data_IF_394303416156
#
_entry.id   IF_394303416156
#
_cell.length_a   1.000
_cell.length_b   1.000
_cell.length_c   1.000
_cell.angle_alpha   90.00
_cell.angle_beta   90.00
_cell.angle_gamma   90.00
#
_symmetry.space_group_name_H-M   'P 1'
#
loop_
_entity.id
_entity.type
_entity.pdbx_description
1 polymer ?
#
# COMPACT_ATOMS: atom_id res chain seq x y z
N UNK A 1 -6.32 -12.66 -16.71
CA UNK A 1 -6.09 -10.64 -17.17
C UNK A 1 -5.80 -10.68 -15.34
N UNK A 2 -5.25 -9.53 -15.55
CA UNK A 2 -5.11 -9.14 -14.18
C UNK A 2 -5.79 -7.38 -13.86
N UNK A 3 -5.72 -7.79 -12.58
CA UNK A 3 -6.46 -6.43 -12.07
C UNK A 3 -5.61 -5.21 -12.20
N UNK A 4 -5.90 -4.02 -13.21
CA UNK A 4 -5.17 -2.79 -12.84
C UNK A 4 -4.61 -2.43 -11.29
N UNK A 5 -3.84 -1.93 -11.15
CA UNK A 5 -3.34 -1.08 -9.85
C UNK A 5 -3.83 0.13 -9.78
N UNK A 6 -3.76 0.47 -8.29
CA UNK A 6 -4.76 1.85 -8.50
C UNK A 6 -3.36 2.57 -8.48
N UNK A 7 -3.46 3.53 -8.96
CA UNK A 7 -2.14 4.75 -9.50
C UNK A 7 -2.56 5.36 -7.80
N UNK A 8 -1.30 5.59 -7.23
CA UNK A 8 -1.40 6.61 -6.33
C UNK A 8 -0.46 7.77 -6.53
N UNK A 9 0.31 8.02 -7.59
CA UNK A 9 1.15 9.33 -7.46
C UNK A 9 1.09 9.97 -9.06
N UNK A 10 1.34 10.95 -8.88
CA UNK A 10 1.08 11.84 -10.74
C UNK A 10 2.05 11.34 -11.41
N UNK A 11 1.82 10.94 -12.43
CA UNK A 11 2.86 10.33 -13.33
C UNK A 11 3.84 11.99 -14.26
N UNK A 12 2.93 12.86 -13.89
CA UNK A 12 3.22 14.62 -14.86
C UNK A 12 4.48 14.68 -13.40
N UNK A 13 3.61 15.25 -12.35
CA UNK A 13 4.44 15.88 -11.26
C UNK A 13 4.83 15.08 -10.00
N UNK A 14 4.55 13.54 -9.50
CA UNK A 14 4.85 12.89 -8.48
C UNK A 14 3.85 13.17 -7.21
N UNK A 15 3.25 14.33 -7.79
CA UNK A 15 2.33 14.56 -6.13
C UNK A 15 1.33 12.97 -6.02
N UNK A 16 0.75 13.29 -4.61
CA UNK A 16 -0.29 12.37 -4.43
C UNK A 16 -1.59 12.48 -5.19
N UNK A 17 -2.55 11.48 -5.91
CA UNK A 17 -3.18 11.57 -6.18
C UNK A 17 -4.47 11.67 -5.14
N UNK A 18 -5.84 12.23 -5.59
CA UNK A 18 -6.88 12.16 -5.04
C UNK A 18 -7.76 11.04 -5.65
N UNK A 19 -9.08 10.25 -5.09
CA UNK A 19 -10.01 10.11 -5.66
C UNK A 19 -10.81 10.75 -5.56
N UNK A 20 -11.37 11.24 -7.06
CA UNK A 20 -12.71 12.04 -7.41
C UNK A 20 -13.76 11.65 -7.04
N UNK A 21 -13.95 10.50 -7.87
CA UNK A 21 -15.23 9.30 -7.84
C UNK A 21 -14.97 8.32 -7.77
N UNK A 22 -15.98 7.43 -7.27
CA UNK A 22 -16.23 5.98 -7.27
C UNK A 22 -17.27 6.14 -7.47
N UNK A 23 -17.71 4.35 -8.15
CA UNK A 23 -18.56 3.64 -8.33
C UNK A 23 -19.05 2.58 -7.71
N UNK A 24 -20.48 2.49 -7.80
CA UNK A 24 -20.32 0.93 -7.37
C UNK A 24 -21.00 -0.07 -8.25
N UNK A 25 -20.53 -0.95 -8.53
CA UNK A 25 -20.27 -2.18 -9.93
C UNK A 25 -21.96 -2.77 -9.61
N UNK A 26 -22.03 -2.86 -8.44
CA UNK A 26 -24.00 -3.49 -8.38
C UNK A 26 -25.05 -2.47 -8.76
N UNK A 27 -24.80 -1.20 -7.96
CA UNK A 27 -26.38 -0.30 -8.45
C UNK A 27 -26.17 0.41 -9.24
N UNK A 28 -24.66 1.15 -9.69
CA UNK A 28 -24.18 1.98 -10.64
C UNK A 28 -24.24 3.52 -9.25
N UNK A 29 -24.13 3.75 -8.27
CA UNK A 29 -24.38 4.42 -7.33
C UNK A 29 -22.97 5.00 -7.98
N UNK A 30 -22.86 6.70 -7.91
CA UNK A 30 -21.15 7.09 -7.70
C UNK A 30 -21.40 8.19 -6.59
N UNK A 31 -20.15 8.46 -6.26
CA UNK A 31 -20.20 9.23 -5.15
C UNK A 31 -18.83 10.26 -5.61
N UNK A 32 -18.76 11.44 -5.72
CA UNK A 32 -18.32 12.13 -6.66
C UNK A 32 -17.01 13.01 -5.08
N UNK A 33 -16.15 13.64 -5.54
CA UNK A 33 -15.43 14.52 -4.46
C UNK A 33 -14.07 14.83 -3.90
N UNK A 34 -13.65 15.28 -3.12
CA UNK A 34 -11.80 15.23 -3.14
C UNK A 34 -11.06 14.49 -1.99
N UNK A 35 -11.20 13.03 -2.20
CA UNK A 35 -10.70 12.24 -0.90
C UNK A 35 -9.15 11.67 -1.16
N UNK A 36 -8.30 11.96 -0.05
CA UNK A 36 -7.34 12.04 -0.04
C UNK A 36 -6.87 10.23 -0.07
N UNK A 37 -5.92 9.58 0.05
CA UNK A 37 -5.58 8.21 0.03
C UNK A 37 -5.39 8.21 1.37
N UNK A 38 -6.09 7.40 2.10
CA UNK A 38 -5.30 6.96 3.77
C UNK A 38 -3.53 6.76 3.28
N UNK A 39 -3.57 6.72 4.51
CA UNK A 39 -1.87 6.45 4.64
C UNK A 39 -1.48 5.41 3.46
N UNK A 40 -2.12 4.09 4.20
CA UNK A 40 -1.29 2.57 3.60
C UNK A 40 -1.72 2.73 1.74
N UNK A 41 -2.65 3.37 1.60
CA UNK A 41 -2.97 3.79 -0.11
C UNK A 41 -2.34 4.15 -0.48
N UNK A 42 -0.98 5.00 -0.07
CA UNK A 42 -0.09 5.51 -0.33
C UNK A 42 1.00 4.88 -0.83
N UNK A 43 1.00 4.04 -0.56
CA UNK A 43 2.25 2.88 -0.39
C UNK A 43 1.99 2.31 -2.01
N UNK A 44 3.43 2.24 -2.54
CA UNK A 44 3.42 1.47 -3.91
C UNK A 44 2.81 -0.32 -3.64
N UNK A 45 2.10 -0.47 -5.09
CA UNK A 45 1.56 -1.87 -4.74
C UNK A 45 2.68 -3.07 -4.08
N UNK A 46 3.84 -3.01 -4.55
CA UNK A 46 4.68 -4.19 -3.49
C UNK A 46 4.58 -3.82 -1.97
N UNK A 47 5.04 -2.59 -2.04
CA UNK A 47 4.95 -2.77 -0.04
C UNK A 47 3.54 -2.85 -0.05
N UNK A 48 2.57 -2.49 -0.43
CA UNK A 48 0.87 -2.90 0.18
C UNK A 48 1.30 -4.41 0.29
N UNK A 49 1.38 -5.41 -0.51
CA UNK A 49 1.24 -6.47 -0.43
C UNK A 49 2.47 -7.14 0.62
N UNK A 50 3.51 -6.81 0.51
CA UNK A 50 4.58 -6.73 1.72
C UNK A 50 3.66 -6.67 3.12
N UNK A 51 3.18 -5.73 3.48
CA UNK A 51 2.04 -5.27 4.64
C UNK A 51 1.30 -6.79 4.72
N UNK A 52 0.39 -6.72 3.28
CA UNK A 52 -0.82 -7.76 3.77
C UNK A 52 -0.21 -9.12 3.99
N UNK A 53 0.71 -9.84 3.60
CA UNK A 53 1.43 -10.67 3.78
C UNK A 53 2.29 -11.11 5.17
N UNK A 54 2.74 -9.78 5.59
CA UNK A 54 3.23 -9.73 6.88
C UNK A 54 1.63 -10.16 7.88
N UNK A 55 0.77 -9.30 7.74
CA UNK A 55 -0.32 -9.23 8.44
C UNK A 55 -0.97 -10.82 8.57
N UNK A 56 -1.39 -11.34 7.17
CA UNK A 56 -1.36 -12.92 7.19
C UNK A 56 -0.94 -13.65 7.62
N UNK A 57 0.30 -13.68 8.49
CA UNK A 57 1.16 -14.34 8.64
C UNK A 57 1.29 -14.66 10.12
N UNK A 58 0.18 -13.18 10.80
CA UNK A 58 -0.17 -13.18 12.51
C UNK A 58 1.24 -12.75 12.76
N UNK A 59 2.13 -11.67 11.97
CA UNK A 59 3.48 -10.83 12.00
C UNK A 59 4.51 -11.38 12.51
N UNK A 60 4.54 -12.80 11.75
CA UNK A 60 6.02 -14.05 11.73
C UNK A 60 6.73 -12.93 10.48
N UNK A 61 7.99 -12.44 10.68
CA UNK A 61 8.96 -11.91 9.89
C UNK A 61 9.67 -13.29 9.32
N UNK A 62 10.19 -14.47 10.32
CA UNK A 62 10.24 -15.57 9.88
C UNK A 62 9.40 -16.44 8.80
N UNK A 63 8.37 -16.60 8.89
CA UNK A 63 7.78 -17.17 8.20
C UNK A 63 7.64 -16.67 6.67
N UNK A 64 7.55 -14.93 7.00
CA UNK A 64 7.72 -14.16 5.44
C UNK A 64 8.91 -14.56 5.16
N UNK A 65 9.96 -14.58 5.52
CA UNK A 65 11.35 -14.98 5.01
C UNK A 65 11.31 -16.47 4.68
N UNK A 66 10.86 -17.27 5.09
CA UNK A 66 10.85 -18.82 4.83
C UNK A 66 10.08 -18.56 3.33
N UNK A 67 8.96 -18.02 2.91
CA UNK A 67 8.15 -17.99 2.12
C UNK A 67 8.61 -17.25 0.68
N UNK A 68 8.93 -16.25 1.15
CA UNK A 68 9.57 -15.74 -0.24
C UNK A 68 11.09 -16.34 -0.49
N UNK A 69 11.95 -16.81 0.35
CA UNK A 69 13.10 -17.13 0.43
C UNK A 69 14.25 -16.32 0.52
N UNK A 70 14.12 -14.93 1.27
CA UNK A 70 15.35 -14.57 1.35
C UNK A 70 15.83 -14.61 2.84
N UNK A 71 16.59 -14.20 3.54
CA UNK A 71 17.36 -14.29 4.79
C UNK A 71 16.30 -13.67 5.84
N UNK A 72 16.29 -13.54 7.36
CA UNK A 72 15.58 -13.26 8.22
C UNK A 72 15.91 -11.57 8.31
N UNK A 73 17.12 -11.13 8.52
CA UNK A 73 17.87 -9.60 8.22
C UNK A 73 17.23 -9.37 7.63
N UNK A 74 17.64 -9.47 6.20
CA UNK A 74 16.88 -8.56 4.92
C UNK A 74 15.63 -8.17 5.11
N UNK A 75 14.44 -9.44 6.04
CA UNK A 75 13.04 -9.26 5.80
C UNK A 75 12.55 -8.22 6.82
N UNK A 76 13.76 -8.49 7.88
CA UNK A 76 13.56 -7.77 8.91
C UNK A 76 13.80 -5.91 8.49
N UNK A 77 15.01 -5.52 7.96
CA UNK A 77 15.40 -4.36 6.86
C UNK A 77 14.70 -4.02 6.25
N UNK A 78 13.73 -4.54 5.89
CA UNK A 78 12.66 -4.42 4.73
C UNK A 78 11.30 -3.65 5.59
N UNK A 79 11.18 -4.34 6.69
CA UNK A 79 10.35 -4.02 7.29
C UNK A 79 10.14 -2.90 8.32
N UNK A 80 11.69 -2.67 8.83
CA UNK A 80 12.22 -1.16 9.15
C UNK A 80 11.56 -0.32 8.63
N UNK A 81 12.55 -0.42 6.86
CA UNK A 81 12.42 0.88 6.15
C UNK A 81 10.81 0.85 5.86
N UNK A 82 10.06 0.24 5.87
CA UNK A 82 9.00 0.74 5.50
C UNK A 82 8.16 1.05 6.30
N UNK A 83 8.52 0.65 8.28
CA UNK A 83 7.63 1.83 9.16
C UNK A 83 8.22 2.92 9.00
N UNK A 84 9.57 3.18 8.81
CA UNK A 84 9.98 4.72 8.78
C UNK A 84 9.38 5.19 7.79
N UNK A 85 8.76 4.93 6.55
CA UNK A 85 8.20 5.40 5.12
C UNK A 85 6.97 5.62 5.93
N UNK A 86 6.25 4.95 6.34
CA UNK A 86 4.78 5.11 7.32
C UNK A 86 4.49 6.28 8.40
N UNK A 87 5.64 5.71 9.34
CA UNK A 87 5.81 7.38 10.25
C UNK A 87 5.77 8.65 9.22
N UNK A 88 6.64 8.73 8.06
CA UNK A 88 7.02 9.78 7.42
C UNK A 88 5.88 10.40 6.82
N UNK A 89 4.65 9.15 6.26
CA UNK A 89 3.15 10.05 5.40
C UNK A 89 2.39 10.19 6.25
N UNK A 90 2.60 9.46 7.74
CA UNK A 90 1.18 10.06 8.26
C UNK A 90 1.61 11.45 9.30
N UNK A 91 2.81 11.98 9.14
CA UNK A 91 3.09 13.52 9.72
C UNK A 91 2.80 13.84 8.51
N UNK A 92 3.14 13.57 7.80
CA UNK A 92 2.46 14.47 6.64
C UNK A 92 1.05 14.77 6.42
N UNK A 93 0.14 14.16 7.14
CA UNK A 93 -1.16 14.46 7.04
C UNK A 93 -1.57 15.85 8.48
#
# INVERSE_FOLDING_TARGET
MQTPKLPVACPSCSGSLHVSQLSCPSCSTQVSGNYPLPVLLRLPADEQAFILQFFLSGGSLKEIASQIGISYPTVRNRLDDLIEKVNQLSTEE
#
